data_IF_279810621937
#
_entry.id   IF_279810621937
#
_cell.length_a   1.000
_cell.length_b   1.000
_cell.length_c   1.000
_cell.angle_alpha   90.00
_cell.angle_beta   90.00
_cell.angle_gamma   90.00
#
_symmetry.space_group_name_H-M   'P 1'
#
loop_
_entity.id
_entity.type
_entity.pdbx_description
1 polymer ?
#
# COMPACT_ATOMS: atom_id res chain seq x y z
N UNK A 1 -5.24 -16.80 -5.19
CA UNK A 1 -6.87 -16.34 -4.61
C UNK A 1 -5.83 -15.27 -3.14
N UNK A 2 -6.18 -14.07 -3.12
CA UNK A 2 -6.08 -13.03 -1.52
C UNK A 2 -6.23 -13.42 -0.39
N UNK A 3 -4.87 -14.14 0.14
CA UNK A 3 -4.92 -14.65 1.63
C UNK A 3 -5.04 -13.27 2.53
N UNK A 4 -5.97 -13.12 3.51
CA UNK A 4 -5.85 -12.86 4.79
C UNK A 4 -4.36 -12.97 5.58
N UNK A 5 -3.80 -12.17 6.45
CA UNK A 5 -2.81 -12.19 7.30
C UNK A 5 -3.63 -11.53 8.38
N UNK A 6 -3.24 -12.22 10.05
CA UNK A 6 -3.41 -12.16 11.08
C UNK A 6 -2.95 -11.06 11.61
N UNK A 7 -3.19 -9.82 12.29
CA UNK A 7 -1.97 -9.09 12.98
C UNK A 7 -1.41 -9.79 13.81
N UNK A 8 -0.14 -9.16 13.42
CA UNK A 8 0.66 -9.16 14.32
C UNK A 8 1.34 -8.17 15.48
N UNK A 9 1.59 -7.71 16.50
CA UNK A 9 2.01 -6.69 17.37
C UNK A 9 3.05 -5.94 17.05
N UNK A 10 3.77 -6.54 16.25
CA UNK A 10 5.50 -6.30 16.44
C UNK A 10 5.39 -5.46 15.06
N UNK A 11 4.30 -5.72 14.10
CA UNK A 11 4.65 -5.82 12.57
C UNK A 11 4.16 -4.21 12.06
N UNK A 12 3.51 -3.25 13.06
CA UNK A 12 3.09 -1.86 12.84
C UNK A 12 1.94 -1.87 11.81
N UNK A 13 1.72 -2.76 11.20
CA UNK A 13 0.19 -2.60 10.09
C UNK A 13 -1.11 -2.19 10.49
N UNK A 14 -1.64 -1.09 10.03
CA UNK A 14 -2.96 -0.98 10.12
C UNK A 14 -3.67 -2.15 9.82
N UNK A 15 -5.10 -2.39 10.08
CA UNK A 15 -5.90 -3.58 9.35
C UNK A 15 -7.35 -3.43 9.94
N UNK A 16 -7.88 -4.35 9.66
CA UNK A 16 -9.59 -4.23 9.72
C UNK A 16 -9.70 -5.71 10.81
N UNK A 17 -10.54 -5.23 11.40
CA UNK A 17 -11.28 -6.21 12.84
C UNK A 17 -12.69 -5.70 13.01
N UNK A 18 -12.74 -7.28 13.40
CA UNK A 18 -14.38 -7.78 13.25
C UNK A 18 -14.88 -9.08 14.70
N UNK A 19 -16.07 -8.94 15.07
CA UNK A 19 -16.67 -10.11 16.39
C UNK A 19 -17.12 -11.16 15.34
N UNK A 20 -16.50 -12.39 15.21
CA UNK A 20 -16.83 -13.47 15.12
C UNK A 20 -17.87 -14.83 16.08
N UNK A 21 -18.68 -14.20 15.84
CA UNK A 21 -19.76 -15.24 16.44
C UNK A 21 -19.68 -16.58 16.29
N UNK A 22 -19.36 -17.16 15.60
CA UNK A 22 -19.07 -18.88 15.37
C UNK A 22 -18.00 -19.15 15.92
N UNK A 23 -17.36 -18.27 16.57
CA UNK A 23 -15.68 -18.95 17.35
C UNK A 23 -16.06 -19.39 18.99
N UNK A 24 -15.37 -20.82 18.80
CA UNK A 24 -15.24 -21.14 20.53
C UNK A 24 -15.05 -20.44 21.71
N UNK A 25 -15.83 -21.01 22.76
CA UNK A 25 -16.14 -20.01 24.02
C UNK A 25 -14.73 -19.48 24.12
N UNK A 26 -13.45 -20.33 23.77
CA UNK A 26 -12.25 -20.63 24.14
C UNK A 26 -11.38 -20.11 23.61
N UNK A 27 -12.06 -19.54 22.19
CA UNK A 27 -10.64 -18.52 21.49
C UNK A 27 -11.50 -16.96 21.68
N UNK A 28 -10.26 -15.64 20.97
CA UNK A 28 -10.67 -14.31 20.85
C UNK A 28 -11.87 -14.13 19.90
N UNK A 29 -12.90 -13.54 20.48
CA UNK A 29 -14.07 -13.33 19.35
C UNK A 29 -14.05 -12.50 18.37
N UNK A 30 -12.90 -11.25 19.00
CA UNK A 30 -12.06 -10.45 17.79
C UNK A 30 -11.33 -10.60 16.61
N UNK A 31 -11.80 -11.20 15.69
CA UNK A 31 -10.43 -11.31 14.79
C UNK A 31 -10.08 -10.48 13.78
N UNK A 32 -8.72 -10.03 13.63
CA UNK A 32 -7.64 -8.71 13.27
C UNK A 32 -6.84 -9.66 12.39
N UNK A 33 -6.44 -8.33 11.18
CA UNK A 33 -5.94 -9.06 9.99
C UNK A 33 -5.59 -7.72 9.10
N UNK A 34 -4.00 -7.67 8.66
CA UNK A 34 -3.12 -6.24 8.71
C UNK A 34 -3.91 -6.01 7.02
N UNK A 35 -4.16 -4.64 6.74
CA UNK A 35 -4.20 -4.53 5.83
C UNK A 35 -3.02 -4.04 4.31
N UNK A 36 -2.79 -5.04 3.62
CA UNK A 36 -1.70 -4.80 2.61
C UNK A 36 -2.39 -5.34 1.18
N UNK A 37 -1.71 -4.27 0.11
CA UNK A 37 -1.27 -4.78 -1.18
C UNK A 37 -1.48 -6.35 -1.50
N UNK A 38 -2.09 -6.48 -2.73
CA UNK A 38 -1.80 -8.24 -3.23
C UNK A 38 -0.14 -7.98 -3.64
N UNK A 39 0.55 -8.76 -3.89
CA UNK A 39 1.85 -9.15 -4.22
C UNK A 39 1.95 -10.69 -3.99
N UNK A 40 1.94 -11.23 -5.18
CA UNK A 40 2.58 -12.12 -5.99
C UNK A 40 3.82 -12.23 -6.62
N UNK A 41 4.64 -13.77 -6.42
CA UNK A 41 5.80 -13.48 -7.26
C UNK A 41 5.28 -14.15 -9.29
N UNK A 42 5.36 -13.68 -10.17
CA UNK A 42 5.38 -14.12 -11.31
C UNK A 42 5.72 -15.61 -11.44
N UNK A 43 7.03 -16.30 -10.97
CA UNK A 43 8.21 -17.29 -10.59
C UNK A 43 8.08 -17.39 -9.38
N UNK A 44 7.43 -18.11 -8.40
CA UNK A 44 7.03 -18.25 -6.62
C UNK A 44 8.84 -19.01 -5.96
N UNK A 45 9.25 -19.75 -7.57
CA UNK A 45 10.56 -20.72 -7.12
C UNK A 45 11.47 -19.85 -7.35
N UNK A 46 11.78 -18.82 -7.76
CA UNK A 46 13.05 -17.99 -8.15
C UNK A 46 13.03 -16.61 -6.83
N UNK A 47 14.67 -17.18 -6.80
CA UNK A 47 14.64 -16.23 -5.67
C UNK A 47 14.22 -14.92 -5.82
N UNK A 48 14.52 -14.25 -6.84
CA UNK A 48 13.85 -12.78 -7.68
C UNK A 48 12.90 -13.00 -8.73
N UNK A 49 12.15 -12.31 -8.60
CA UNK A 49 10.95 -12.26 -9.90
C UNK A 49 10.56 -10.80 -10.11
N UNK A 50 9.82 -10.92 -10.58
CA UNK A 50 9.08 -9.55 -11.14
C UNK A 50 7.51 -10.57 -10.42
N UNK A 51 6.88 -9.09 -9.69
CA UNK A 51 4.93 -9.36 -9.55
C UNK A 51 4.07 -9.67 -10.93
N UNK A 52 2.98 -10.47 -10.41
CA UNK A 52 2.45 -10.34 -11.13
C UNK A 52 1.51 -8.97 -11.82
N UNK A 53 1.29 -8.27 -10.58
CA UNK A 53 1.02 -7.05 -10.83
C UNK A 53 1.49 -6.05 -9.63
N UNK A 54 2.42 -5.39 -10.43
CA UNK A 54 3.06 -4.04 -9.64
C UNK A 54 2.40 -3.11 -8.74
N UNK A 55 2.68 -2.83 -7.86
CA UNK A 55 2.09 -1.52 -7.00
C UNK A 55 2.36 -0.22 -6.98
N UNK A 56 1.86 0.63 -7.83
CA UNK A 56 2.06 1.49 -8.60
C UNK A 56 1.64 2.97 -7.97
N UNK A 57 2.34 3.77 -7.30
CA UNK A 57 1.97 5.01 -6.82
C UNK A 57 1.93 6.58 -7.77
N UNK A 58 1.61 7.51 -7.78
CA UNK A 58 1.42 8.52 -8.57
C UNK A 58 1.75 9.45 -7.81
N UNK A 59 2.73 10.45 -8.22
CA UNK A 59 2.84 11.42 -7.11
C UNK A 59 1.58 12.93 -8.03
N UNK A 60 0.94 13.57 -6.93
CA UNK A 60 0.46 14.85 -7.88
C UNK A 60 1.50 15.62 -8.48
N UNK A 61 0.83 15.91 -9.82
CA UNK A 61 1.70 17.47 -10.54
C UNK A 61 0.98 18.61 -9.88
N UNK A 62 0.87 18.56 -8.79
CA UNK A 62 0.76 20.30 -8.10
C UNK A 62 1.43 20.18 -7.26
N UNK A 63 2.86 19.26 -7.46
CA UNK A 63 3.89 19.09 -6.40
C UNK A 63 4.67 20.23 -7.23
N UNK A 64 5.52 20.95 -6.33
CA UNK A 64 6.42 22.04 -7.42
C UNK A 64 7.96 21.57 -7.24
N UNK A 65 8.81 21.88 -8.77
CA UNK A 65 10.23 21.56 -8.00
C UNK A 65 10.75 22.46 -6.99
N UNK A 66 12.38 22.06 -6.30
CA UNK A 66 12.97 20.84 -6.20
C UNK A 66 12.01 20.02 -5.59
N UNK A 67 11.26 19.71 -4.49
CA UNK A 67 10.30 18.84 -3.66
C UNK A 67 9.71 17.81 -4.71
N UNK A 68 9.68 17.90 -5.68
CA UNK A 68 8.68 16.73 -6.19
C UNK A 68 9.48 15.52 -7.07
N UNK A 69 10.97 16.42 -7.67
CA UNK A 69 12.03 15.28 -8.02
C UNK A 69 12.51 14.46 -6.40
N UNK A 70 12.61 14.75 -5.05
CA UNK A 70 12.86 14.94 -3.81
C UNK A 70 11.85 13.62 -3.31
N UNK A 71 10.44 13.82 -3.78
CA UNK A 71 9.41 12.63 -3.06
C UNK A 71 9.63 11.54 -4.15
N UNK A 72 9.84 11.72 -5.48
CA UNK A 72 9.66 11.00 -6.61
C UNK A 72 11.27 10.02 -6.09
N UNK A 73 12.23 10.28 -6.28
CA UNK A 73 13.08 10.03 -5.61
C UNK A 73 13.49 8.79 -3.94
N UNK A 74 13.10 9.36 -3.23
CA UNK A 74 12.69 9.29 -1.71
C UNK A 74 11.25 7.99 -1.38
N UNK A 75 10.12 8.09 -2.49
CA UNK A 75 9.08 7.18 -2.73
C UNK A 75 10.05 5.98 -3.05
N UNK A 76 10.94 6.11 -4.26
CA UNK A 76 11.39 5.17 -4.94
C UNK A 76 12.82 4.23 -4.17
N UNK A 77 13.36 4.68 -3.27
CA UNK A 77 13.70 4.23 -1.87
C UNK A 77 12.66 2.76 -1.62
N UNK A 78 11.61 2.38 -1.17
CA UNK A 78 11.39 0.96 -1.20
C UNK A 78 11.40 0.61 -1.92
N UNK A 79 11.59 0.23 -2.74
CA UNK A 79 12.38 -0.89 -4.28
C UNK A 79 13.58 -1.45 -3.67
N UNK A 80 14.53 -1.08 -2.84
CA UNK A 80 15.62 -1.55 -2.03
C UNK A 80 15.08 -2.63 -0.86
N UNK A 81 13.26 -2.45 -0.09
CA UNK A 81 13.23 -3.38 0.68
C UNK A 81 12.35 -4.42 -0.03
N UNK A 82 11.91 -4.03 -0.94
CA UNK A 82 11.40 -5.01 -2.19
C UNK A 82 11.85 -5.59 -2.84
N UNK A 83 13.20 -5.56 -3.29
CA UNK A 83 14.41 -6.01 -3.93
C UNK A 83 14.70 -6.91 -2.44
N UNK A 84 15.34 -6.46 -1.35
CA UNK A 84 15.71 -7.49 -0.37
C UNK A 84 14.43 -8.35 -0.22
N UNK A 85 13.00 -8.23 -0.50
CA UNK A 85 12.01 -9.41 -0.67
C UNK A 85 12.02 -10.18 -1.39
N UNK A 86 13.26 -9.97 -2.23
CA UNK A 86 13.08 -11.21 -3.77
C UNK A 86 11.97 -10.62 -4.88
N UNK A 87 11.56 -9.40 -5.37
CA UNK A 87 10.84 -8.62 -6.11
C UNK A 87 11.62 -7.89 -6.80
N UNK A 88 11.55 -7.96 -8.25
CA UNK A 88 12.05 -6.95 -9.27
C UNK A 88 11.22 -6.14 -9.49
N UNK A 89 10.78 -5.10 -9.52
CA UNK A 89 10.17 -3.93 -9.99
C UNK A 89 8.57 -3.97 -10.03
N UNK A 90 8.51 -4.49 -8.57
CA UNK A 90 7.63 -4.36 -7.49
C UNK A 90 6.49 -3.18 -7.08
N UNK A 91 7.72 -2.44 -6.99
CA UNK A 91 6.98 -1.19 -6.61
C UNK A 91 7.60 0.12 -6.88
N UNK A 92 6.59 0.81 -7.64
CA UNK A 92 6.53 2.08 -9.11
C UNK A 92 5.97 2.97 -8.44
N UNK A 93 7.07 4.10 -8.41
CA UNK A 93 6.06 5.35 -8.45
C UNK A 93 6.63 6.25 -9.33
N UNK A 94 5.79 6.88 -9.77
CA UNK A 94 5.51 8.04 -11.55
C UNK A 94 4.46 9.26 -10.79
N UNK A 95 5.08 10.33 -12.31
CA UNK A 95 3.96 11.39 -12.50
C UNK A 95 2.49 11.16 -12.47
N UNK A 96 1.51 12.02 -11.97
CA UNK A 96 -0.04 11.10 -12.34
C UNK A 96 0.18 11.70 -13.56
N UNK A 97 -0.88 10.93 -14.51
CA UNK A 97 -1.08 11.27 -15.92
C UNK A 97 -2.05 12.71 -15.58
N UNK A 98 -1.75 13.80 -17.06
CA UNK A 98 -2.09 15.01 -16.55
C UNK A 98 -3.65 15.00 -16.77
N UNK A 99 -4.32 13.95 -17.85
CA UNK A 99 -5.54 13.76 -17.62
C UNK A 99 -5.90 12.68 -16.95
N UNK A 100 -5.60 12.69 -15.49
CA UNK A 100 -6.33 11.83 -14.42
C UNK A 100 -6.48 13.05 -12.71
N UNK A 101 -7.37 12.61 -12.37
CA UNK A 101 -8.20 13.28 -11.85
C UNK A 101 -7.40 12.74 -10.01
N UNK A 102 -6.89 13.39 -9.13
CA UNK A 102 -6.07 13.25 -8.41
C UNK A 102 -7.11 12.39 -7.26
N UNK A 103 -8.45 12.24 -7.57
CA UNK A 103 -9.13 12.08 -6.53
C UNK A 103 -9.82 10.22 -7.16
N UNK A 104 -9.22 10.32 -8.20
CA UNK A 104 -9.18 8.74 -9.11
C UNK A 104 -9.43 7.60 -8.60
N UNK A 105 -10.33 6.87 -7.99
CA UNK A 105 -10.03 5.24 -7.54
C UNK A 105 -9.07 4.68 -8.15
N UNK A 106 -8.40 4.83 -9.46
CA UNK A 106 -8.19 3.99 -10.28
C UNK A 106 -6.46 4.09 -9.82
N UNK A 107 -5.94 5.19 -9.32
CA UNK A 107 -4.83 5.55 -9.40
C UNK A 107 -4.55 5.56 -7.38
N UNK A 108 -3.95 4.57 -7.33
CA UNK A 108 -2.99 5.08 -5.50
C UNK A 108 -2.44 6.60 -5.86
N UNK A 109 -2.36 8.01 -5.00
CA UNK A 109 -1.73 8.54 -5.32
C UNK A 109 -1.13 9.10 -3.68
N UNK A 110 0.08 10.15 -4.04
CA UNK A 110 0.49 10.59 -2.92
C UNK A 110 0.39 11.71 -3.87
N UNK A 111 -0.63 12.58 -2.84
CA UNK A 111 -1.42 13.88 -2.75
C UNK A 111 -0.21 14.99 -2.01
N UNK A 112 0.09 16.08 -2.92
CA UNK A 112 0.53 17.08 -2.49
C UNK A 112 -0.22 18.45 -2.26
N UNK A 113 -0.61 18.98 -1.02
CA UNK A 113 -1.59 19.94 -0.52
C UNK A 113 -1.20 20.67 0.14
N UNK A 114 -1.15 21.86 -0.24
CA UNK A 114 -0.81 23.33 0.58
C UNK A 114 -1.83 23.47 1.54
N UNK A 115 -1.17 24.44 2.56
CA UNK A 115 -1.42 24.33 3.85
C UNK A 115 -0.88 25.33 4.76
N UNK A 116 -1.87 26.33 5.18
CA UNK A 116 -1.67 27.76 5.77
C UNK A 116 -0.84 27.61 6.91
N UNK A 117 -1.15 26.45 7.71
CA UNK A 117 -0.32 26.06 8.95
C UNK A 117 0.71 24.37 8.70
N UNK A 118 1.35 24.36 10.13
CA UNK A 118 2.17 23.23 9.80
C UNK A 118 1.27 22.26 9.47
N UNK A 119 1.45 21.40 8.36
CA UNK A 119 1.09 19.86 7.88
C UNK A 119 1.71 18.61 8.68
N UNK A 120 0.73 17.87 8.71
CA UNK A 120 1.31 16.39 8.97
C UNK A 120 1.23 15.49 7.87
N UNK A 121 1.68 14.64 7.75
CA UNK A 121 1.56 13.37 5.91
C UNK A 121 0.11 12.56 6.74
N UNK A 122 -1.08 12.24 5.96
CA UNK A 122 -1.52 11.57 6.81
C UNK A 122 -1.81 10.65 5.00
N UNK A 123 -1.81 9.52 5.45
CA UNK A 123 -2.39 8.13 4.83
C UNK A 123 -3.92 7.43 5.12
N UNK A 124 -4.50 7.22 3.68
CA UNK A 124 -5.91 6.44 3.90
C UNK A 124 -5.48 5.05 2.87
N UNK A 125 -6.59 4.60 3.01
CA UNK A 125 -6.21 3.18 2.33
C UNK A 125 -8.04 2.67 2.04
N UNK A 126 -8.55 2.34 0.75
CA UNK A 126 -9.22 1.81 0.47
C UNK A 126 -9.40 0.09 0.15
N UNK A 127 -10.06 -0.51 1.83
CA UNK A 127 -9.82 -1.87 1.98
C UNK A 127 -11.02 -2.53 1.46
N UNK A 128 -11.15 -4.05 1.32
CA UNK A 128 -12.13 -4.68 0.94
C UNK A 128 -11.65 -4.91 2.17
N UNK A 129 -13.00 -4.87 2.98
CA UNK A 129 -13.43 -4.72 4.56
C UNK A 129 -13.61 -6.55 4.80
N UNK A 130 -13.83 -7.54 3.75
CA UNK A 130 -13.81 -8.97 3.94
C UNK A 130 -12.48 -9.69 3.77
N UNK A 131 -11.32 -8.86 3.79
CA UNK A 131 -10.15 -9.52 3.13
C UNK A 131 -9.17 -8.72 3.76
N UNK A 132 -9.25 -7.50 3.77
CA UNK A 132 -8.38 -6.23 4.38
C UNK A 132 -6.74 -6.46 3.32
N UNK A 133 -7.47 -6.77 1.60
CA UNK A 133 -6.87 -6.50 0.55
C UNK A 133 -7.17 -4.51 0.51
N UNK A 134 -5.60 -3.96 0.06
CA UNK A 134 -5.89 -2.97 -0.25
C UNK A 134 -6.45 -2.95 -1.94
N UNK A 135 -7.19 -2.07 -1.91
CA UNK A 135 -7.60 -1.71 -3.23
C UNK A 135 -7.71 -0.22 -4.38
N UNK A 136 -6.76 0.62 -2.68
CA UNK A 136 -6.94 2.27 -3.30
C UNK A 136 -5.81 2.88 -1.99
#
# INVERSE_FOLDING_TARGET
GYQKRETDPRSGFFGISYQDYGTPINQPLTKRFIARHRLEKKNPEAAMSEPVEPIVYYLDNGTPEPVRSALLDGARWWNQAFEAAGYKDAFIVKVLPEDAHPLDVRYNVIQWIHRSTRGWSYGSSVTDPRTGEIIK
#
